data_IF_191797260582
#
_entry.id   IF_191797260582
#
_cell.length_a   1.000
_cell.length_b   1.000
_cell.length_c   1.000
_cell.angle_alpha   90.00
_cell.angle_beta   90.00
_cell.angle_gamma   90.00
#
_symmetry.space_group_name_H-M   'P 1'
#
loop_
_entity.id
_entity.type
_entity.pdbx_description
1 polymer ?
#
# COMPACT_ATOMS: atom_id res chain seq x y z
N UNK A 1 -35.61 2.87 13.80
CA UNK A 1 -34.51 3.01 14.53
C UNK A 1 -33.06 2.18 13.99
N UNK A 2 -32.21 3.30 13.16
CA UNK A 2 -31.20 2.82 12.80
C UNK A 2 -29.79 2.22 13.71
N UNK A 3 -29.92 0.56 13.43
CA UNK A 3 -28.66 -0.16 14.20
C UNK A 3 -27.87 0.64 13.53
N UNK A 4 -26.86 1.28 14.51
CA UNK A 4 -25.45 1.61 13.48
C UNK A 4 -24.48 -0.01 13.62
N UNK A 5 -23.76 0.12 12.79
CA UNK A 5 -23.12 -1.80 13.27
C UNK A 5 -22.28 -1.44 14.07
N UNK A 6 -21.47 -2.37 14.87
CA UNK A 6 -20.87 -2.40 15.52
C UNK A 6 -19.58 -1.90 15.42
N UNK A 7 -18.85 -1.10 15.58
CA UNK A 7 -17.42 -1.15 15.05
C UNK A 7 -16.28 -0.75 16.31
N UNK A 8 -15.24 -1.06 15.81
CA UNK A 8 -14.22 -0.59 17.18
C UNK A 8 -14.10 0.28 17.43
N UNK A 9 -13.49 1.31 18.87
CA UNK A 9 -13.34 2.33 19.11
C UNK A 9 -12.30 3.14 18.31
N UNK A 10 -11.23 2.58 17.46
CA UNK A 10 -10.59 2.77 16.65
C UNK A 10 -9.85 1.86 16.03
N UNK A 11 -9.68 2.57 14.71
CA UNK A 11 -8.93 1.57 13.47
C UNK A 11 -7.49 0.53 14.79
N UNK A 12 -7.72 -0.76 13.89
CA UNK A 12 -6.96 -1.53 14.61
C UNK A 12 -5.10 -1.14 14.04
N UNK A 13 -4.23 -0.85 15.03
CA UNK A 13 -3.11 -0.31 14.89
C UNK A 13 -1.74 -1.52 15.24
N UNK A 14 -0.49 -1.55 14.76
CA UNK A 14 0.38 -2.59 15.15
C UNK A 14 0.73 -2.31 16.73
N UNK A 15 0.62 -2.95 17.67
CA UNK A 15 0.72 -3.15 18.71
C UNK A 15 -0.26 -3.34 19.67
N UNK A 16 -1.89 -3.42 19.05
CA UNK A 16 -3.26 -3.32 19.74
C UNK A 16 -2.74 -5.94 20.05
N UNK A 17 -3.14 -5.87 20.79
CA UNK A 17 -3.93 -6.53 21.19
C UNK A 17 -5.25 -7.18 20.69
N UNK A 18 -5.47 -8.28 19.90
CA UNK A 18 -6.93 -8.80 20.22
C UNK A 18 -7.10 -10.05 20.67
N UNK A 19 -8.46 -10.30 21.07
CA UNK A 19 -8.85 -11.31 21.30
C UNK A 19 -10.01 -12.13 20.66
N UNK A 20 -10.08 -13.26 20.65
CA UNK A 20 -11.17 -14.11 20.03
C UNK A 20 -11.22 -15.78 20.67
N UNK A 21 -12.79 -15.87 20.71
CA UNK A 21 -13.22 -17.36 20.93
C UNK A 21 -12.39 -18.09 20.14
N UNK A 22 -11.61 -19.63 20.04
CA UNK A 22 -11.17 -20.26 19.66
C UNK A 22 -12.02 -21.43 19.17
N UNK A 23 -13.65 -21.92 20.12
CA UNK A 23 -14.24 -22.59 20.23
C UNK A 23 -15.81 -21.46 20.42
N UNK A 24 -15.88 -20.64 19.88
CA UNK A 24 -17.59 -19.79 19.60
C UNK A 24 -19.03 -21.10 19.90
N UNK A 25 -19.86 -20.41 20.68
CA UNK A 25 -21.35 -21.26 20.31
C UNK A 25 -21.45 -21.66 19.41
N UNK A 26 -21.48 -20.55 18.31
CA UNK A 26 -21.82 -19.98 16.90
C UNK A 26 -20.93 -20.17 16.15
N UNK A 27 -21.22 -21.24 15.02
CA UNK A 27 -20.55 -21.37 13.79
C UNK A 27 -20.08 -20.36 12.90
N UNK A 28 -20.99 -19.02 12.87
CA UNK A 28 -20.95 -17.77 12.21
C UNK A 28 -19.83 -16.95 13.11
N UNK A 29 -19.49 -17.27 14.55
CA UNK A 29 -18.03 -16.62 14.58
C UNK A 29 -17.00 -17.17 14.53
N UNK A 30 -17.06 -18.28 14.00
CA UNK A 30 -15.49 -18.66 13.67
C UNK A 30 -15.84 -19.33 12.26
N UNK A 31 -15.44 -18.98 11.22
CA UNK A 31 -15.89 -19.84 9.57
C UNK A 31 -14.49 -19.89 8.49
N UNK A 32 -14.25 -20.98 7.70
CA UNK A 32 -13.52 -20.71 6.84
C UNK A 32 -14.38 -19.61 5.35
N UNK A 33 -13.41 -19.51 5.10
CA UNK A 33 -13.33 -18.83 3.85
C UNK A 33 -12.69 -18.94 2.82
N UNK A 34 -13.23 -18.97 1.47
CA UNK A 34 -11.97 -19.39 -0.04
C UNK A 34 -12.20 -18.12 -0.67
N UNK A 35 -10.79 -17.14 -0.46
CA UNK A 35 -10.15 -15.98 -1.17
C UNK A 35 -9.79 -16.33 -2.45
N UNK A 36 -10.54 -15.64 -3.55
CA UNK A 36 -9.70 -16.43 -4.88
C UNK A 36 -9.32 -14.41 -5.69
N UNK A 37 -8.07 -14.57 -6.14
CA UNK A 37 -8.10 -13.36 -6.69
C UNK A 37 -6.67 -13.66 -8.02
N UNK A 38 -6.64 -13.09 -8.97
CA UNK A 38 -5.58 -12.75 -10.06
C UNK A 38 -4.21 -12.18 -10.03
N UNK A 39 -3.32 -13.12 -9.97
CA UNK A 39 -1.95 -12.48 -9.86
C UNK A 39 -0.72 -12.89 -11.15
N UNK A 40 0.18 -12.12 -11.46
CA UNK A 40 0.82 -12.35 -12.39
C UNK A 40 0.56 -13.18 -13.98
N UNK A 41 -1.05 -12.91 -13.83
CA UNK A 41 -2.08 -13.50 -14.61
C UNK A 41 -2.40 -14.65 -14.72
N UNK A 42 -2.09 -15.58 -13.61
CA UNK A 42 -3.00 -16.27 -12.97
C UNK A 42 -3.73 -16.66 -12.29
N UNK A 43 -4.35 -17.10 -12.16
CA UNK A 43 -6.05 -17.70 -10.83
C UNK A 43 -5.16 -18.16 -9.55
N UNK A 44 -5.60 -17.34 -8.51
CA UNK A 44 -4.68 -18.14 -7.62
C UNK A 44 -5.89 -17.77 -5.99
N UNK A 45 -5.81 -18.97 -5.14
CA UNK A 45 -6.97 -19.11 -4.47
C UNK A 45 -6.11 -19.47 -2.80
N UNK A 46 -6.73 -19.24 -1.67
CA UNK A 46 -6.18 -19.68 -0.61
C UNK A 46 -7.77 -19.88 0.37
N UNK A 47 -7.50 -20.34 1.47
CA UNK A 47 -8.46 -20.67 2.48
C UNK A 47 -8.05 -19.51 3.39
N UNK A 48 -9.03 -19.10 4.56
CA UNK A 48 -8.54 -18.50 5.52
C UNK A 48 -10.10 -18.89 6.68
N UNK A 49 -9.47 -18.71 7.75
CA UNK A 49 -10.34 -18.71 8.87
C UNK A 49 -10.79 -17.15 9.35
N UNK A 50 -12.09 -16.93 9.63
CA UNK A 50 -12.04 -15.74 9.26
C UNK A 50 -13.40 -15.62 10.87
N UNK A 51 -13.30 -14.65 11.48
CA UNK A 51 -13.48 -14.17 12.95
C UNK A 51 -13.64 -12.63 13.05
N UNK A 52 -14.68 -13.13 14.15
CA UNK A 52 -14.42 -10.96 15.32
C UNK A 52 -13.93 -11.22 16.43
N UNK A 53 -13.10 -10.31 16.19
CA UNK A 53 -11.84 -9.83 17.35
C UNK A 53 -12.72 -8.79 18.23
N UNK A 54 -12.35 -9.13 19.72
CA UNK A 54 -12.37 -7.17 20.18
C UNK A 54 -10.81 -6.81 20.43
N UNK A 55 -10.99 -5.86 20.03
CA UNK A 55 -9.66 -5.13 20.88
C UNK A 55 -9.31 -4.78 21.81
N UNK A 56 -8.67 -5.58 22.52
CA UNK A 56 -8.54 -5.01 24.12
C UNK A 56 -7.73 -3.89 24.29
N UNK A 57 -6.60 -3.60 24.08
CA UNK A 57 -6.11 -2.11 24.26
C UNK A 57 -6.89 -1.33 23.88
N UNK A 58 -7.92 -1.14 22.51
CA UNK A 58 -8.54 0.38 22.63
C UNK A 58 -9.69 -0.36 23.44
N UNK A 59 -10.30 -0.96 24.27
CA UNK A 59 -11.08 -1.51 25.20
C UNK A 59 -12.39 -1.42 24.57
N UNK A 60 -12.58 -2.33 23.13
CA UNK A 60 -13.74 -2.67 22.66
C UNK A 60 -14.53 -3.57 23.68
N UNK A 61 -15.75 -3.87 23.74
CA UNK A 61 -16.32 -4.67 24.55
C UNK A 61 -17.10 -5.81 24.34
N UNK A 62 -17.32 -5.81 22.99
CA UNK A 62 -17.46 -6.53 22.01
C UNK A 62 -16.73 -7.15 20.96
N UNK A 63 -16.91 -8.34 19.83
CA UNK A 63 -16.05 -8.59 19.02
C UNK A 63 -16.47 -8.35 17.46
N UNK A 64 -16.21 -7.11 17.32
CA UNK A 64 -16.13 -6.09 15.98
C UNK A 64 -15.09 -6.14 15.15
N UNK A 65 -13.99 -6.23 15.20
CA UNK A 65 -12.77 -6.34 14.38
C UNK A 65 -13.29 -7.18 13.55
N UNK A 66 -13.22 -7.15 12.00
CA UNK A 66 -13.08 -8.65 11.03
C UNK A 66 -11.42 -9.11 10.98
N UNK A 67 -11.04 -10.37 11.44
CA UNK A 67 -9.81 -10.79 11.24
C UNK A 67 -9.92 -12.05 10.53
N UNK A 68 -8.94 -12.07 9.40
CA UNK A 68 -9.07 -13.63 8.24
C UNK A 68 -7.48 -13.98 8.51
N UNK A 69 -7.48 -14.97 8.62
CA UNK A 69 -6.22 -15.63 9.03
C UNK A 69 -6.26 -16.73 8.12
N UNK A 70 -4.96 -16.82 7.25
CA UNK A 70 -4.92 -17.97 6.16
C UNK A 70 -4.82 -19.35 6.76
N UNK A 71 -5.38 -20.15 6.41
CA UNK A 71 -5.60 -21.89 7.31
C UNK A 71 -4.32 -22.12 8.23
N UNK A 72 -3.70 -22.22 7.08
CA UNK A 72 -1.93 -22.56 7.17
C UNK A 72 -1.83 -22.33 8.41
N UNK A 73 -1.42 -20.38 8.62
CA UNK A 73 -1.27 -19.50 9.44
C UNK A 73 -1.92 -19.88 10.62
N UNK A 74 -3.52 -20.63 10.88
CA UNK A 74 -4.27 -20.51 11.80
C UNK A 74 -4.25 -21.85 12.48
N UNK A 75 -3.55 -22.84 11.98
CA UNK A 75 -3.33 -23.76 12.33
C UNK A 75 -2.30 -23.75 13.25
N UNK A 76 -1.51 -23.24 12.38
CA UNK A 76 0.23 -23.32 13.52
C UNK A 76 0.14 -22.66 14.68
N UNK A 77 -0.72 -21.56 14.99
CA UNK A 77 -0.79 -20.43 15.54
C UNK A 77 -2.18 -20.56 16.87
N UNK A 78 -2.78 -20.87 16.59
CA UNK A 78 -4.35 -21.19 17.10
C UNK A 78 -5.01 -22.48 17.23
N UNK A 79 -4.32 -23.62 16.36
CA UNK A 79 -4.90 -24.88 16.50
C UNK A 79 -5.00 -25.44 17.94
N UNK A 80 -4.46 -25.51 18.41
CA UNK A 80 -4.03 -25.77 20.11
C UNK A 80 -4.81 -24.76 21.06
N UNK A 81 -5.25 -23.85 20.76
CA UNK A 81 -5.90 -22.75 21.92
C UNK A 81 -6.97 -22.99 22.17
N UNK A 82 -7.88 -23.31 23.49
CA UNK A 82 -8.51 -23.67 23.89
C UNK A 82 -9.41 -22.23 24.87
N UNK A 83 -10.63 -21.98 24.25
CA UNK A 83 -11.47 -21.00 24.32
C UNK A 83 -10.66 -19.50 23.89
N UNK A 84 -11.08 -18.27 24.76
CA UNK A 84 -10.51 -17.02 24.45
C UNK A 84 -9.06 -16.86 24.46
N UNK A 85 -8.63 -16.62 23.31
CA UNK A 85 -7.20 -16.40 22.96
C UNK A 85 -6.72 -14.82 22.53
N UNK A 86 -5.98 -14.45 23.13
CA UNK A 86 -5.26 -13.28 22.41
C UNK A 86 -4.45 -13.47 21.92
N UNK A 87 -3.86 -12.09 20.70
CA UNK A 87 -2.85 -12.17 19.69
C UNK A 87 -2.61 -10.18 19.64
N UNK A 88 -1.34 -10.19 19.08
CA UNK A 88 -1.11 -9.03 18.85
C UNK A 88 -0.78 -9.10 17.47
N UNK A 89 -1.37 -7.62 17.26
CA UNK A 89 -0.88 -7.48 15.95
C UNK A 89 0.69 -6.86 15.39
N UNK A 90 1.53 -7.62 14.66
CA UNK A 90 2.51 -7.89 14.14
C UNK A 90 2.45 -6.72 13.04
N UNK A 91 4.32 -6.62 12.56
CA UNK A 91 4.25 -6.00 10.99
C UNK A 91 4.14 -6.93 10.10
N UNK A 92 4.01 -8.57 10.57
CA UNK A 92 3.04 -9.60 9.23
C UNK A 92 1.66 -9.40 9.21
N UNK A 93 0.72 -8.59 9.86
CA UNK A 93 -0.57 -8.19 9.36
C UNK A 93 -0.42 -7.60 8.25
N UNK A 94 -1.78 -7.71 7.56
CA UNK A 94 -2.00 -6.80 6.83
C UNK A 94 -3.24 -6.17 7.10
N UNK A 95 -3.76 -5.21 6.20
CA UNK A 95 -5.09 -4.70 7.05
C UNK A 95 -5.37 -4.43 5.24
N UNK A 96 -7.10 -4.95 5.31
CA UNK A 96 -8.21 -3.31 4.60
C UNK A 96 -8.82 -2.72 5.56
N UNK A 97 -9.20 -1.21 4.69
CA UNK A 97 -10.26 -0.34 4.93
C UNK A 97 -10.94 0.28 4.43
N UNK A 98 -12.36 0.80 4.50
CA UNK A 98 -13.04 1.73 3.70
C UNK A 98 -12.54 2.48 3.15
N UNK A 99 -12.22 3.45 3.86
CA UNK A 99 -11.31 4.67 4.02
C UNK A 99 -10.14 5.00 4.66
N UNK A 100 -9.67 6.12 4.44
CA UNK A 100 -8.46 6.51 4.72
C UNK A 100 -8.36 7.05 6.57
N UNK A 101 -9.35 6.87 6.92
CA UNK A 101 -9.48 7.04 8.62
C UNK A 101 -9.61 5.85 9.31
N UNK A 102 -9.22 4.83 8.67
CA UNK A 102 -9.77 3.33 8.82
C UNK A 102 -10.88 2.85 9.67
N UNK A 103 -12.00 3.60 8.91
CA UNK A 103 -13.34 2.78 9.20
C UNK A 103 -13.33 1.52 8.74
N UNK A 104 -13.87 1.23 8.95
CA UNK A 104 -14.13 -1.04 8.71
C UNK A 104 -12.85 -1.88 8.68
N UNK A 105 -11.47 -0.93 9.36
CA UNK A 105 -10.76 -2.06 9.52
C UNK A 105 -10.86 -3.44 9.72
N UNK A 106 -10.23 -4.07 8.77
CA UNK A 106 -9.98 -5.25 9.12
C UNK A 106 -8.71 -5.92 8.93
N UNK A 107 -8.34 -6.99 9.76
CA UNK A 107 -6.62 -7.35 9.82
C UNK A 107 -6.80 -9.01 9.34
N UNK A 108 -5.55 -8.98 8.12
CA UNK A 108 -5.20 -10.48 7.49
C UNK A 108 -3.99 -11.02 7.82
N UNK A 109 -3.73 -12.08 8.21
CA UNK A 109 -2.47 -12.51 8.25
C UNK A 109 -2.23 -14.04 7.26
N UNK A 110 -1.51 -13.91 6.34
CA UNK A 110 -1.58 -14.48 5.25
C UNK A 110 -0.01 -14.55 4.71
N UNK A 111 0.41 -15.81 3.68
CA UNK A 111 1.65 -15.50 3.01
C UNK A 111 1.84 -14.37 2.29
N UNK A 112 2.64 -13.64 2.32
CA UNK A 112 3.08 -11.86 1.95
C UNK A 112 3.57 -12.42 0.33
N UNK A 113 3.67 -12.96 -0.16
CA UNK A 113 4.00 -13.91 -1.41
C UNK A 113 2.15 -13.85 -2.79
N UNK A 114 1.30 -13.72 -1.32
CA UNK A 114 -0.16 -13.67 -1.88
C UNK A 114 -0.27 -12.05 -2.31
N UNK A 115 -0.86 -11.16 -3.12
CA UNK A 115 -1.45 -10.10 -3.32
C UNK A 115 -2.60 -9.72 -3.57
N UNK A 116 -3.80 -10.63 -3.23
CA UNK A 116 -5.26 -10.16 -2.94
C UNK A 116 -5.85 -8.66 -2.60
N UNK A 117 -6.73 -8.66 -3.58
CA UNK A 117 -7.21 -7.07 -3.50
C UNK A 117 -8.18 -7.48 -2.01
N UNK A 118 -7.87 -5.98 -1.27
CA UNK A 118 -9.08 -5.78 -0.18
C UNK A 118 -10.28 -6.41 -0.38
N UNK A 119 -10.70 -5.96 -1.51
CA UNK A 119 -12.64 -6.29 -1.47
C UNK A 119 -12.78 -7.77 -1.59
N UNK A 120 -11.88 -8.45 -2.06
CA UNK A 120 -12.15 -9.92 -2.18
C UNK A 120 -12.24 -10.67 -0.09
N UNK A 121 -11.56 -10.37 0.56
CA UNK A 121 -11.92 -10.63 1.71
C UNK A 121 -13.19 -9.92 2.05
N UNK A 122 -13.78 -9.08 2.10
CA UNK A 122 -15.40 -8.47 2.10
C UNK A 122 -16.25 -9.24 1.49
N UNK A 123 -16.04 -9.65 0.18
CA UNK A 123 -17.03 -10.68 -1.01
C UNK A 123 -17.08 -12.20 -0.43
N UNK A 124 -15.74 -12.59 -0.04
CA UNK A 124 -16.00 -13.81 0.00
C UNK A 124 -16.63 -14.18 1.38
N UNK A 125 -16.24 -13.30 2.47
CA UNK A 125 -16.55 -13.48 3.82
C UNK A 125 -18.29 -13.26 3.62
N UNK A 126 -18.72 -12.52 2.90
CA UNK A 126 -20.25 -12.22 2.76
C UNK A 126 -21.24 -12.76 1.95
N UNK A 127 -20.69 -13.35 0.87
CA UNK A 127 -20.89 -14.70 -0.13
C UNK A 127 -20.60 -16.05 1.13
N UNK A 128 -19.98 -16.20 1.81
CA UNK A 128 -20.22 -17.09 2.73
C UNK A 128 -21.23 -17.19 3.97
N UNK A 129 -21.32 -15.89 4.64
CA UNK A 129 -22.31 -15.09 5.69
C UNK A 129 -23.78 -15.63 4.82
N UNK A 130 -24.10 -15.07 3.77
CA UNK A 130 -25.31 -15.26 2.72
C UNK A 130 -25.64 -17.00 2.45
N UNK A 131 -24.84 -18.03 1.85
CA UNK A 131 -24.70 -19.28 1.76
C UNK A 131 -24.82 -20.12 3.31
N UNK A 132 -24.31 -19.37 4.61
CA UNK A 132 -24.54 -20.33 5.96
C UNK A 132 -26.11 -19.63 6.11
N UNK A 133 -26.37 -18.66 5.80
CA UNK A 133 -27.85 -17.73 6.63
C UNK A 133 -28.96 -17.64 5.75
N UNK A 134 -28.99 -17.94 4.44
CA UNK A 134 -30.10 -18.12 3.80
C UNK A 134 -31.70 -18.89 4.83
N UNK A 135 -30.76 -19.63 5.99
CA UNK A 135 -32.10 -20.02 6.94
C UNK A 135 -31.97 -19.46 8.54
N UNK A 136 -31.99 -18.55 8.33
CA UNK A 136 -31.27 -17.58 9.64
C UNK A 136 -30.90 -16.18 9.68
N UNK A 137 -31.24 -15.51 8.21
CA UNK A 137 -30.23 -14.15 8.38
C UNK A 137 -31.04 -12.81 8.87
N UNK A 138 -32.57 -12.78 9.22
CA UNK A 138 -33.44 -12.19 9.84
C UNK A 138 -33.01 -11.76 11.54
N UNK A 139 -32.34 -12.25 12.11
CA UNK A 139 -31.87 -12.73 13.65
C UNK A 139 -30.84 -11.44 14.40
N UNK A 140 -29.69 -12.02 13.08
CA UNK A 140 -28.40 -11.33 13.93
C UNK A 140 -27.92 -10.14 13.32
N UNK A 141 -28.53 -9.20 12.57
CA UNK A 141 -27.57 -7.46 12.56
C UNK A 141 -27.19 -7.53 11.26
N UNK A 142 -26.95 -8.66 10.61
CA UNK A 142 -26.16 -8.99 9.20
C UNK A 142 -26.95 -8.39 8.01
N UNK A 143 -28.24 -7.98 8.09
CA UNK A 143 -28.93 -7.72 6.98
C UNK A 143 -28.64 -5.97 6.35
N UNK A 144 -27.76 -5.16 7.34
CA UNK A 144 -27.14 -4.22 7.00
C UNK A 144 -26.26 -4.18 6.21
N UNK A 145 -25.59 -5.44 5.51
CA UNK A 145 -24.21 -5.50 4.87
C UNK A 145 -24.77 -6.28 3.18
N UNK A 146 -25.69 -7.28 3.44
CA UNK A 146 -26.61 -7.57 2.46
C UNK A 146 -27.23 -6.41 1.71
N UNK A 147 -28.67 -5.80 2.66
CA UNK A 147 -28.60 -4.21 1.08
C UNK A 147 -27.18 -3.80 0.51
N UNK A 148 -26.52 -3.52 1.43
CA UNK A 148 -24.97 -2.98 0.85
C UNK A 148 -23.75 -3.32 0.50
N UNK A 149 -23.90 -4.69 -0.15
CA UNK A 149 -22.57 -4.92 -0.78
C UNK A 149 -22.23 -4.48 -2.61
N UNK A 150 -23.18 -3.74 -2.85
CA UNK A 150 -22.45 -3.18 -3.84
C UNK A 150 -22.37 -1.74 -3.60
N UNK A 151 -22.16 -1.14 -2.64
CA UNK A 151 -21.84 0.12 -1.67
C UNK A 151 -20.50 -0.45 -0.98
N UNK A 152 -20.37 -1.44 -0.80
CA UNK A 152 -19.13 -2.06 0.35
C UNK A 152 -18.23 -2.52 -0.58
N UNK A 153 -18.77 -3.53 -1.63
CA UNK A 153 -18.20 -3.82 -2.88
C UNK A 153 -17.09 -3.10 -3.37
N UNK A 154 -17.46 -1.49 -3.87
CA UNK A 154 -17.18 -0.70 -4.20
C UNK A 154 -16.16 0.08 -3.58
N UNK A 155 -16.54 0.39 -2.65
CA UNK A 155 -15.68 0.99 -1.25
C UNK A 155 -14.70 0.21 -1.48
N UNK A 156 -14.48 -0.68 -1.34
CA UNK A 156 -12.93 -1.39 -1.44
C UNK A 156 -12.65 -2.14 -2.61
N UNK A 157 -13.41 -1.67 -4.34
CA UNK A 157 -12.54 -2.32 -5.45
C UNK A 157 -11.36 -1.64 -5.72
N UNK A 158 -10.40 -1.64 -5.90
CA UNK A 158 -9.14 -1.48 -6.78
C UNK A 158 -7.88 -1.69 -6.09
N UNK A 159 -8.11 -1.52 -4.60
CA UNK A 159 -6.65 -1.58 -3.75
C UNK A 159 -6.34 -3.12 -2.90
N UNK A 160 -4.66 -2.94 -2.92
CA UNK A 160 -4.62 -4.16 -2.60
C UNK A 160 -4.75 -3.90 -0.84
N UNK A 161 -4.52 -5.18 0.00
CA UNK A 161 -4.11 -5.12 2.00
C UNK A 161 -2.90 -3.94 1.59
N UNK A 162 -3.47 -2.97 2.79
CA UNK A 162 -2.72 -2.56 3.04
C UNK A 162 -1.16 -3.18 4.38
N UNK A 163 0.33 -2.93 4.27
CA UNK A 163 0.68 -3.44 5.15
C UNK A 163 0.94 -2.71 6.35
N UNK A 164 1.05 -2.96 7.45
CA UNK A 164 1.08 -2.51 8.70
C UNK A 164 2.51 -2.10 8.73
N UNK A 165 3.61 -2.19 8.44
CA UNK A 165 5.04 -2.21 7.97
C UNK A 165 4.66 -0.78 7.37
N UNK A 166 5.40 0.52 7.84
CA UNK A 166 5.72 1.79 7.07
C UNK A 166 6.77 1.64 6.91
N UNK A 167 6.84 0.56 5.93
CA UNK A 167 8.49 0.46 5.23
C UNK A 167 8.94 2.03 4.81
N UNK A 168 9.25 2.88 5.33
CA UNK A 168 9.94 4.04 4.59
C UNK A 168 10.92 3.85 4.45
N UNK A 169 11.24 4.45 3.06
CA UNK A 169 12.74 4.14 2.52
C UNK A 169 13.88 4.83 2.70
N UNK A 170 15.31 3.90 3.77
CA UNK A 170 15.82 4.67 4.15
C UNK A 170 17.13 4.57 3.73
N UNK A 171 18.39 5.08 4.06
CA UNK A 171 19.92 5.01 3.94
C UNK A 171 20.07 3.55 3.94
N UNK A 172 21.04 2.98 3.09
CA UNK A 172 21.01 1.42 3.07
C UNK A 172 20.50 0.52 2.20
N UNK A 173 19.15 0.73 1.76
CA UNK A 173 17.94 0.46 1.45
C UNK A 173 18.95 0.36 -0.19
N UNK A 174 18.53 -1.19 -0.96
CA UNK A 174 18.68 -1.60 -2.32
C UNK A 174 17.24 -1.33 -3.38
N UNK A 175 17.23 -0.50 -4.31
CA UNK A 175 16.57 -0.46 -5.06
C UNK A 175 17.06 -0.49 -6.54
N UNK A 176 15.39 -1.81 -7.14
CA UNK A 176 16.07 -2.65 -8.38
C UNK A 176 15.56 -1.42 -9.54
N UNK A 177 16.60 -0.88 -10.19
CA UNK A 177 16.28 0.58 -11.16
C UNK A 177 16.32 -0.11 -12.78
N UNK A 178 15.17 0.11 -13.52
CA UNK A 178 15.36 -0.77 -14.66
C UNK A 178 16.72 -0.13 -15.57
N UNK A 179 17.68 -1.32 -16.26
CA UNK A 179 18.71 -0.77 -16.96
C UNK A 179 18.14 -0.43 -18.59
N UNK A 180 17.05 -0.77 -18.74
CA UNK A 180 16.38 -0.44 -20.10
C UNK A 180 14.78 -0.07 -20.31
N UNK A 181 14.75 1.60 -20.94
CA UNK A 181 13.14 1.42 -20.68
C UNK A 181 12.69 0.36 -21.54
N UNK A 182 11.38 -0.78 -20.94
CA UNK A 182 10.67 -1.34 -22.16
C UNK A 182 10.15 -0.44 -22.72
N UNK A 183 9.93 -0.63 -24.33
CA UNK A 183 9.22 -0.34 -25.18
C UNK A 183 7.69 0.45 -24.75
N UNK A 184 7.56 -0.53 -23.63
CA UNK A 184 5.80 -0.12 -23.37
C UNK A 184 5.68 0.79 -21.36
N UNK A 185 7.03 0.40 -21.05
CA UNK A 185 7.70 0.93 -19.69
C UNK A 185 7.57 1.88 -19.54
N UNK A 186 7.08 3.21 -19.29
CA UNK A 186 6.72 4.35 -19.28
C UNK A 186 8.33 5.07 -18.27
N UNK A 187 9.49 4.84 -18.78
CA UNK A 187 9.75 5.85 -17.61
C UNK A 187 9.89 7.34 -18.24
N UNK A 188 8.82 7.98 -17.84
CA UNK A 188 8.24 9.61 -18.40
C UNK A 188 9.20 10.63 -18.00
N UNK A 189 10.46 11.07 -19.00
CA UNK A 189 11.11 11.89 -19.37
C UNK A 189 10.25 13.13 -18.56
N UNK A 190 10.27 13.62 -17.23
CA UNK A 190 9.69 14.98 -16.81
C UNK A 190 10.66 15.87 -17.06
N UNK A 191 10.18 17.20 -17.38
CA UNK A 191 10.69 18.47 -17.15
C UNK A 191 10.35 19.08 -15.62
N UNK A 192 10.97 19.03 -14.79
CA UNK A 192 11.02 20.10 -13.51
C UNK A 192 11.64 21.15 -13.33
N UNK A 193 10.51 22.01 -13.77
CA UNK A 193 10.78 23.49 -13.04
C UNK A 193 10.67 24.31 -11.93
N UNK A 194 11.84 24.90 -11.35
CA UNK A 194 12.01 25.62 -10.08
C UNK A 194 12.69 27.04 -10.07
N UNK A 195 12.52 27.45 -8.91
CA UNK A 195 13.13 28.79 -8.66
C UNK A 195 14.36 28.67 -8.12
N UNK A 196 15.77 29.06 -8.31
CA UNK A 196 16.52 29.30 -7.69
C UNK A 196 17.79 30.65 -7.63
N UNK A 197 17.68 31.19 -6.47
CA UNK A 197 18.37 32.46 -6.67
C UNK A 197 17.54 33.58 -7.62
N UNK A 198 16.37 33.47 -7.23
CA UNK A 198 15.70 34.61 -8.33
C UNK A 198 15.59 33.99 -9.21
N UNK A 199 16.40 33.41 -10.27
CA UNK A 199 16.00 33.08 -11.73
C UNK A 199 15.00 31.89 -11.64
N UNK A 200 14.79 31.39 -12.91
CA UNK A 200 13.98 30.13 -12.88
C UNK A 200 14.98 28.99 -13.47
N UNK A 201 15.02 27.83 -13.18
CA UNK A 201 15.67 26.84 -13.40
C UNK A 201 14.87 25.50 -13.77
N UNK A 202 15.40 24.69 -14.46
CA UNK A 202 14.31 23.71 -15.57
C UNK A 202 15.76 22.46 -15.61
N UNK A 203 15.30 21.26 -15.53
CA UNK A 203 16.08 20.20 -15.69
C UNK A 203 15.33 18.86 -15.42
N UNK A 204 15.65 17.97 -16.92
CA UNK A 204 14.54 16.79 -16.85
C UNK A 204 15.31 15.45 -16.28
N UNK A 205 14.50 14.49 -16.06
CA UNK A 205 14.06 13.55 -14.92
C UNK A 205 13.61 12.38 -15.79
N UNK A 206 14.22 11.11 -15.49
CA UNK A 206 13.57 10.06 -15.55
C UNK A 206 12.65 9.43 -14.07
N UNK A 207 11.20 9.33 -14.53
CA UNK A 207 10.62 8.66 -13.02
C UNK A 207 10.76 7.33 -13.26
N UNK A 208 10.82 6.68 -12.47
CA UNK A 208 10.24 4.67 -12.89
C UNK A 208 9.07 4.49 -10.90
N UNK A 209 8.60 3.60 -10.82
CA UNK A 209 8.01 2.82 -9.85
C UNK A 209 9.30 1.51 -9.62
N UNK A 210 9.58 1.50 -8.76
CA UNK A 210 10.92 0.70 -8.56
C UNK A 210 10.77 -0.21 -7.16
N UNK A 211 11.43 -1.02 -7.53
CA UNK A 211 11.31 -2.16 -6.08
C UNK A 211 12.37 -2.29 -4.80
N UNK A 212 11.92 -1.59 -3.77
CA UNK A 212 12.97 -1.87 -2.82
C UNK A 212 13.20 -3.35 -2.05
N UNK A 213 14.43 -4.11 -3.15
CA UNK A 213 14.70 -5.50 -2.57
C UNK A 213 15.35 -5.28 -0.91
N UNK A 214 15.25 -4.18 -0.38
CA UNK A 214 15.64 -4.86 1.56
C UNK A 214 14.62 -4.17 1.93
N UNK A 215 13.66 -3.71 1.78
CA UNK A 215 12.05 -3.66 2.10
C UNK A 215 11.08 -4.46 1.65
N UNK A 216 11.01 -6.05 1.65
CA UNK A 216 10.39 -6.64 1.32
C UNK A 216 9.58 -6.32 -0.23
N UNK A 217 10.37 -6.13 -0.96
CA UNK A 217 10.03 -5.58 -2.30
C UNK A 217 8.75 -4.37 -2.12
N UNK A 218 9.08 -3.42 -1.92
CA UNK A 218 7.82 -2.22 -1.95
C UNK A 218 7.81 -1.40 -3.00
N UNK A 219 7.04 -1.03 -3.55
CA UNK A 219 7.06 -0.17 -4.76
C UNK A 219 7.87 1.22 -3.95
N UNK A 220 8.51 2.09 -4.87
CA UNK A 220 8.99 3.30 -4.43
C UNK A 220 9.54 4.03 -5.92
N UNK A 221 8.82 5.26 -5.59
CA UNK A 221 9.11 6.29 -6.92
C UNK A 221 10.24 6.77 -6.93
N UNK A 222 10.96 6.73 -7.69
CA UNK A 222 12.68 6.76 -7.92
C UNK A 222 12.60 7.59 -9.34
N UNK A 223 13.25 8.84 -8.92
CA UNK A 223 13.86 9.96 -9.96
C UNK A 223 15.02 9.96 -10.08
N UNK A 224 15.37 9.97 -11.90
CA UNK A 224 16.89 9.92 -11.65
C UNK A 224 17.11 11.54 -12.87
N UNK A 225 17.92 12.01 -12.80
CA UNK A 225 18.27 13.07 -13.78
C UNK A 225 18.70 12.37 -15.08
N UNK A 226 18.19 12.80 -15.60
CA UNK A 226 18.64 12.29 -17.30
C UNK A 226 19.46 11.94 -17.36
N UNK A 227 20.79 12.94 -17.23
CA UNK A 227 22.11 12.55 -18.06
C UNK A 227 22.73 11.65 -16.62
N UNK A 228 22.06 11.41 -15.71
CA UNK A 228 22.59 10.28 -15.23
C UNK A 228 22.32 8.57 -15.01
N UNK A 229 20.98 8.92 -16.32
CA UNK A 229 20.20 7.36 -16.61
C UNK A 229 20.85 6.63 -18.03
N UNK A 230 20.48 8.16 -19.09
CA UNK A 230 20.79 7.48 -20.28
C UNK A 230 21.79 6.81 -20.44
N UNK A 231 22.14 6.00 -21.65
CA UNK A 231 23.07 5.37 -22.02
C UNK A 231 24.22 5.22 -22.96
N UNK A 232 24.34 6.78 -23.17
CA UNK A 232 25.15 8.04 -24.02
C UNK A 232 26.22 8.63 -23.08
N UNK A 233 25.75 9.22 -21.70
CA UNK A 233 26.30 9.61 -20.70
C UNK A 233 27.57 9.46 -20.37
N UNK A 234 28.47 10.42 -20.59
CA UNK A 234 29.65 9.71 -19.48
C UNK A 234 30.05 10.36 -18.50
N UNK A 235 28.80 11.14 -17.49
CA UNK A 235 28.59 11.76 -16.28
C UNK A 235 28.96 10.32 -14.99
N UNK A 236 30.27 11.19 -14.33
CA UNK A 236 30.68 10.11 -13.14
C UNK A 236 29.78 9.90 -12.14
N UNK A 237 28.09 10.67 -12.15
CA UNK A 237 27.28 10.06 -11.91
C UNK A 237 26.26 9.12 -12.35
N UNK A 238 26.76 8.66 -13.66
CA UNK A 238 26.27 8.03 -14.32
C UNK A 238 25.48 6.44 -13.39
N UNK A 239 24.08 6.00 -13.37
CA UNK A 239 23.96 4.75 -12.68
C UNK A 239 24.86 3.52 -12.63
N UNK A 240 25.51 3.37 -13.85
CA UNK A 240 25.83 2.46 -14.38
C UNK A 240 27.83 2.21 -13.25
N UNK A 241 28.04 3.49 -13.34
CA UNK A 241 29.03 3.57 -12.52
C UNK A 241 29.03 3.39 -10.84
N UNK A 242 27.78 3.67 -10.48
CA UNK A 242 27.35 3.21 -8.82
C UNK A 242 26.52 2.21 -8.47
N UNK A 243 25.83 1.29 -9.63
CA UNK A 243 24.96 0.57 -9.41
C UNK A 243 25.55 -0.66 -9.91
N UNK A 244 25.36 -1.80 -10.09
CA UNK A 244 26.06 -3.30 -10.61
C UNK A 244 24.14 -3.90 -10.73
N UNK A 245 24.40 -4.26 -12.15
CA UNK A 245 23.42 -4.93 -12.71
C UNK A 245 22.95 -6.66 -11.96
N UNK A 246 21.89 -6.91 -11.49
CA UNK A 246 21.47 -8.29 -11.28
C UNK A 246 21.29 -8.89 -11.98
N UNK A 247 21.26 -10.39 -11.83
CA UNK A 247 20.81 -11.63 -13.14
C UNK A 247 20.10 -10.64 -13.74
N UNK A 248 18.74 -10.36 -13.48
CA UNK A 248 17.59 -10.03 -14.39
C UNK A 248 18.03 -8.26 -15.30
N UNK A 249 19.30 -7.79 -14.89
CA UNK A 249 19.85 -6.48 -16.09
C UNK A 249 19.19 -5.66 -15.02
N UNK A 250 18.68 -5.42 -13.85
CA UNK A 250 18.31 -4.39 -13.09
C UNK A 250 19.69 -4.14 -12.54
N UNK A 251 19.34 -2.48 -12.45
CA UNK A 251 20.54 -1.69 -11.32
C UNK A 251 20.68 -1.86 -10.14
N UNK A 252 21.14 -2.78 -8.73
CA UNK A 252 20.93 -2.73 -7.52
C UNK A 252 21.47 -1.00 -7.11
N UNK A 253 20.33 -0.29 -7.44
CA UNK A 253 20.95 1.42 -6.51
C UNK A 253 20.68 1.27 -5.10
N UNK A 254 22.35 1.61 -4.29
CA UNK A 254 22.08 1.72 -3.68
C UNK A 254 21.76 2.92 -2.86
N UNK A 255 20.76 2.65 -1.89
CA UNK A 255 20.32 4.55 -1.29
C UNK A 255 21.62 4.71 -0.45
N UNK A 256 22.17 6.25 -0.54
CA UNK A 256 23.14 6.55 0.09
C UNK A 256 23.16 8.62 0.77
N UNK A 257 23.96 8.81 1.27
CA UNK A 257 23.96 10.21 1.09
C UNK A 257 24.02 11.24 -0.47
N UNK A 258 24.47 11.18 -1.60
CA UNK A 258 24.48 10.99 -2.28
C UNK A 258 22.71 11.23 -2.94
N UNK A 259 21.81 10.47 -2.67
CA UNK A 259 20.30 10.49 -2.58
C UNK A 259 19.67 11.47 -1.97
N UNK A 260 18.53 11.68 -2.26
CA UNK A 260 17.32 12.74 -1.39
C UNK A 260 16.12 12.11 -1.62
N UNK A 261 15.45 12.77 -0.74
CA UNK A 261 13.90 11.78 -0.79
C UNK A 261 12.60 13.17 -0.64
N UNK A 262 11.44 13.01 -1.06
CA UNK A 262 10.44 13.68 -0.63
C UNK A 262 9.57 12.71 0.23
N UNK A 263 8.57 13.18 1.00
CA UNK A 263 7.46 12.53 1.81
C UNK A 263 6.48 13.07 1.94
N UNK A 264 5.25 12.43 1.65
CA UNK A 264 3.76 12.76 2.08
C UNK A 264 4.16 13.89 3.17
N UNK A 265 4.52 13.31 4.70
CA UNK A 265 4.83 14.15 5.82
C UNK A 265 5.88 13.90 6.50
N UNK A 266 5.67 14.15 7.75
CA UNK A 266 7.23 14.18 8.48
C UNK A 266 7.60 13.12 9.15
N UNK A 267 6.32 11.83 9.05
CA UNK A 267 7.00 10.08 9.55
C UNK A 267 7.15 9.47 8.49
N UNK A 268 7.52 10.31 7.28
CA UNK A 268 8.19 9.10 5.99
C UNK A 268 7.40 8.30 5.52
N UNK A 269 6.05 8.27 5.22
CA UNK A 269 5.23 7.46 4.91
C UNK A 269 4.88 8.13 3.23
N UNK A 270 4.98 7.01 2.54
CA UNK A 270 4.82 7.47 0.92
C UNK A 270 6.25 8.20 0.59
N UNK A 271 7.25 8.23 1.43
CA UNK A 271 9.29 8.44 1.10
C UNK A 271 8.90 7.94 -0.52
N UNK A 272 9.67 9.17 -1.19
CA UNK A 272 9.91 8.51 -2.69
C UNK A 272 11.36 8.96 -3.29
N UNK A 273 12.60 8.68 -3.99
CA UNK A 273 14.08 8.70 -4.25
C UNK A 273 13.95 10.28 -5.25
N UNK A 274 15.00 10.60 -4.97
CA UNK A 274 15.43 10.98 -6.26
C UNK A 274 17.18 11.11 -5.84
N UNK A 275 17.94 10.74 -7.08
CA UNK A 275 19.23 11.00 -7.42
C UNK A 275 19.46 11.94 -8.63
N UNK A 276 19.87 13.14 -7.89
CA UNK A 276 20.48 13.93 -9.14
C UNK A 276 21.12 15.06 -8.58
N UNK A 277 21.74 15.67 -9.04
CA UNK A 277 23.15 16.85 -8.70
C UNK A 277 22.05 17.53 -7.73
N UNK A 278 22.96 17.81 -5.99
CA UNK A 278 22.46 18.40 -5.16
C UNK A 278 22.61 19.55 -5.04
N UNK A 279 23.16 20.57 -5.80
CA UNK A 279 23.38 21.63 -5.68
C UNK A 279 21.94 22.41 -6.54
N UNK A 280 21.04 21.65 -7.02
CA UNK A 280 19.86 22.18 -7.84
C UNK A 280 18.97 21.66 -6.07
N UNK A 281 18.29 22.51 -6.08
CA UNK A 281 17.51 22.59 -5.33
C UNK A 281 15.96 23.21 -5.24
N UNK A 282 15.04 21.76 -5.87
CA UNK A 282 13.98 21.91 -6.23
C UNK A 282 12.60 21.56 -5.12
N UNK A 283 11.88 22.34 -5.16
CA UNK A 283 11.02 21.85 -3.87
C UNK A 283 10.17 20.46 -4.02
N UNK A 284 9.87 19.33 -2.91
CA UNK A 284 9.37 18.22 -3.42
C UNK A 284 8.22 17.98 -4.42
N UNK A 285 7.32 19.10 -4.12
CA UNK A 285 6.26 19.02 -4.80
C UNK A 285 5.89 18.76 -6.30
N UNK A 286 7.21 19.64 -6.61
CA UNK A 286 7.51 19.72 -7.92
C UNK A 286 7.62 18.46 -9.07
N UNK A 287 8.42 17.62 -7.87
CA UNK A 287 8.73 16.51 -8.66
C UNK A 287 7.03 15.48 -8.33
N UNK A 288 6.09 15.77 -7.75
CA UNK A 288 4.78 14.87 -7.83
C UNK A 288 3.71 15.91 -8.52
N UNK A 289 3.86 17.05 -8.47
CA UNK A 289 3.20 17.56 -9.98
C UNK A 289 3.62 17.01 -11.59
N UNK A 290 5.13 17.28 -11.80
CA UNK A 290 5.41 16.36 -12.80
C UNK A 290 5.19 15.24 -13.60
N UNK A 291 4.74 14.29 -12.83
CA UNK A 291 3.72 13.08 -12.80
C UNK A 291 2.40 13.97 -13.59
N UNK A 292 1.82 14.70 -13.08
CA UNK A 292 0.24 15.54 -13.52
C UNK A 292 0.46 16.08 -14.88
N UNK A 293 1.57 16.90 -15.19
CA UNK A 293 1.60 17.42 -15.93
C UNK A 293 2.11 17.54 -17.17
N UNK A 294 2.67 16.01 -17.34
CA UNK A 294 3.11 15.48 -18.70
C UNK A 294 1.56 14.74 -19.93
N UNK A 295 2.01 15.78 -20.89
CA UNK A 295 0.17 15.54 -22.07
C UNK A 295 0.80 14.38 -22.72
N UNK A 296 1.97 13.03 -22.30
CA UNK A 296 2.27 11.81 -22.75
C UNK A 296 1.46 10.99 -22.15
N UNK A 297 1.03 10.81 -21.08
CA UNK A 297 0.89 10.00 -19.98
C UNK A 297 -0.47 9.59 -19.87
N UNK A 298 -0.42 8.18 -20.46
CA UNK A 298 -2.03 7.54 -20.41
C UNK A 298 -2.37 7.70 -18.86
N UNK A 299 -3.95 7.99 -19.02
CA UNK A 299 -4.66 8.06 -17.45
C UNK A 299 -4.59 6.75 -16.61
N UNK A 300 -4.31 5.76 -16.83
CA UNK A 300 -3.28 4.39 -16.44
C UNK A 300 -1.97 4.45 -15.72
N UNK A 301 -0.99 5.41 -16.29
CA UNK A 301 0.03 5.77 -15.84
C UNK A 301 -0.10 6.61 -14.33
N UNK A 302 -0.76 7.72 -15.04
CA UNK A 302 -0.89 8.52 -13.76
C UNK A 302 -1.24 8.20 -12.41
N UNK A 303 -2.25 6.79 -12.90
CA UNK A 303 -3.23 6.14 -11.74
C UNK A 303 -1.63 5.31 -10.91
N UNK A 304 -1.18 4.46 -11.55
CA UNK A 304 -0.28 3.63 -11.53
C UNK A 304 0.82 4.38 -10.65
N UNK A 305 1.43 5.75 -10.85
CA UNK A 305 2.48 6.57 -10.61
C UNK A 305 1.68 7.18 -8.90
N UNK A 306 0.65 7.59 -9.21
CA UNK A 306 -0.01 8.04 -8.07
C UNK A 306 -0.34 7.17 -6.79
N UNK A 307 -0.61 5.74 -7.54
CA UNK A 307 -0.52 4.43 -6.08
C UNK A 307 0.77 3.94 -5.53
N UNK A 308 1.70 4.82 -5.94
CA UNK A 308 2.89 4.93 -5.29
C UNK A 308 3.34 6.01 -4.58
N UNK A 309 3.05 6.69 -4.82
CA UNK A 309 2.86 7.83 -3.54
C UNK A 309 1.69 7.61 -2.82
N UNK A 310 0.93 6.75 -2.63
CA UNK A 310 -0.14 6.09 -1.93
C UNK A 310 -1.19 7.31 -1.57
N UNK A 311 -1.29 7.56 -3.09
CA UNK A 311 -2.50 8.55 -3.25
C UNK A 311 -3.46 7.55 -4.15
N UNK A 312 -4.84 7.89 -3.65
CA UNK A 312 -5.91 6.84 -4.02
C UNK A 312 -6.20 7.33 -5.19
N UNK A 313 -6.75 6.83 -6.46
CA UNK A 313 -7.39 7.08 -7.40
C UNK A 313 -8.50 6.51 -8.25
N UNK A 314 -9.63 6.74 -7.09
CA UNK A 314 -11.24 6.12 -8.07
C UNK A 314 -11.33 6.98 -8.86
N UNK A 315 -11.10 6.95 -10.08
CA UNK A 315 -10.87 8.12 -11.27
C UNK A 315 -9.99 9.28 -11.20
N UNK A 316 -9.04 9.66 -12.17
CA UNK A 316 -7.98 10.22 -11.58
C UNK A 316 -8.43 11.55 -11.56
N UNK A 317 -9.27 12.17 -10.06
CA UNK A 317 -9.42 13.25 -9.15
C UNK A 317 -8.40 13.69 -8.99
N UNK A 318 -7.31 14.52 -10.81
CA UNK A 318 -6.37 15.54 -10.53
C UNK A 318 -6.32 16.44 -9.14
N UNK A 319 -7.39 16.73 -8.34
CA UNK A 319 -7.70 17.53 -7.22
C UNK A 319 -6.83 16.51 -6.32
N UNK A 320 -7.44 15.64 -5.82
CA UNK A 320 -6.20 14.84 -4.73
C UNK A 320 -4.80 14.84 -4.63
N UNK A 321 -3.85 14.48 -6.03
CA UNK A 321 -3.00 14.58 -6.55
C UNK A 321 -2.40 16.02 -6.29
N UNK A 322 -2.91 16.94 -6.66
CA UNK A 322 -3.36 18.54 -6.13
C UNK A 322 -3.18 18.87 -4.54
N UNK A 323 -4.17 18.42 -4.07
CA UNK A 323 -4.00 18.53 -3.10
C UNK A 323 -3.05 18.02 -2.15
N UNK A 324 -2.65 16.54 -2.36
CA UNK A 324 -1.31 16.12 -1.92
C UNK A 324 -0.05 16.69 -2.11
N UNK A 325 0.18 17.71 -3.53
CA UNK A 325 1.01 18.63 -3.67
C UNK A 325 1.19 20.09 -3.30
N UNK A 326 -0.16 20.06 -3.00
CA UNK A 326 -0.31 21.35 -2.08
C UNK A 326 0.16 20.81 -0.52
N UNK A 327 0.24 20.15 0.26
CA UNK A 327 0.31 19.91 1.39
C UNK A 327 1.93 19.52 1.71
N UNK A 328 2.61 19.36 0.45
CA UNK A 328 3.88 19.54 0.29
C UNK A 328 4.72 21.02 -0.47
N UNK A 329 3.59 21.57 -0.59
CA UNK A 329 4.27 22.93 -1.36
C UNK A 329 5.19 23.70 -0.55
N UNK A 330 6.13 24.55 -0.78
CA UNK A 330 7.45 24.65 -0.14
C UNK A 330 8.36 23.91 0.21
N UNK A 331 8.27 22.90 0.87
CA UNK A 331 9.26 21.95 1.10
C UNK A 331 10.15 21.51 0.46
N UNK A 332 11.92 21.36 0.60
CA UNK A 332 12.30 21.13 -0.45
C UNK A 332 13.10 19.53 0.22
N UNK A 333 13.55 19.31 -0.77
CA UNK A 333 14.26 17.34 -0.61
C UNK A 333 14.99 17.00 0.52
N UNK A 334 14.90 16.41 1.13
CA UNK A 334 15.58 15.73 2.01
C UNK A 334 17.11 14.71 1.83
N UNK A 335 17.93 15.24 2.70
CA UNK A 335 19.07 14.07 1.66
C UNK A 335 18.95 13.10 3.24
N UNK A 336 19.06 11.41 2.40
CA UNK A 336 19.31 10.38 2.93
C UNK A 336 20.67 10.61 4.44
N UNK A 337 20.69 10.49 5.45
CA UNK A 337 21.69 10.54 6.14
C UNK A 337 22.45 8.77 6.44
#
# INVERSE_FOLDING_TARGET
>A
MSQNALSSTRPVVIGDTLSFDTHPDKDEDLMECTVKWKQDGKERSAKYMVFKAKNVTAGDTDPCVPVFVQTSYYNKTFENSNGVTEFMVTSQWHYGQRDETGADRFVVLHDEENQPYQHRFIASWLINLENLVHDAASAAGYAFYADKLDELGKAYLGDYLHSYSSLVVQSGDVLLVPSKLKFFSFGNLKTIKWMQRGSERSAEYYSFSVVNATQKGQDVMFFIQKEWWQSDSTSENHISKIATKNADGQYEFKIDAKSQYGQADKTGKNRWVVYHDKERHPYQHRFVKSILHSQADSLAQAQAMAGVFGIKVIDVNLKEILDFAGGIFGDSLHTFN
#
